data_IF_120848770935
#
_entry.id   IF_120848770935
#
_cell.length_a   1.000
_cell.length_b   1.000
_cell.length_c   1.000
_cell.angle_alpha   90.00
_cell.angle_beta   90.00
_cell.angle_gamma   90.00
#
_symmetry.space_group_name_H-M   'P 1'
#
loop_
_entity.id
_entity.type
_entity.pdbx_description
1 polymer ?
#
# COMPACT_ATOMS: atom_id res chain seq x y z
N UNK A 1 21.14 5.95 -43.73
CA UNK A 1 21.33 5.44 -42.37
C UNK A 1 20.20 6.27 -41.37
N UNK A 2 19.19 5.91 -41.27
CA UNK A 2 17.62 6.37 -40.09
C UNK A 2 17.87 4.71 -39.87
N UNK A 3 17.73 4.98 -38.40
CA UNK A 3 17.82 4.17 -37.57
C UNK A 3 16.62 4.67 -36.55
N UNK A 4 15.76 3.45 -36.27
CA UNK A 4 14.50 3.74 -35.70
C UNK A 4 14.63 3.69 -34.53
N UNK A 5 13.48 4.36 -33.71
CA UNK A 5 12.65 4.06 -32.44
C UNK A 5 11.64 4.27 -31.93
N UNK A 6 11.23 2.93 -32.53
CA UNK A 6 9.94 2.92 -31.74
C UNK A 6 9.58 2.80 -30.50
N UNK A 7 8.51 3.06 -29.74
CA UNK A 7 8.46 2.99 -28.12
C UNK A 7 8.94 2.48 -27.25
N UNK A 8 9.81 2.82 -26.44
CA UNK A 8 10.49 1.64 -25.40
C UNK A 8 9.11 1.15 -24.95
N UNK A 9 8.85 -0.09 -24.52
CA UNK A 9 8.09 -0.45 -23.32
C UNK A 9 8.33 0.23 -22.22
N UNK A 10 7.29 0.61 -21.22
CA UNK A 10 7.34 1.17 -20.17
C UNK A 10 7.85 0.14 -19.29
N UNK A 11 9.44 0.10 -18.80
CA UNK A 11 10.02 -1.01 -18.14
C UNK A 11 8.84 -1.26 -16.94
N UNK A 12 8.06 -2.43 -16.55
CA UNK A 12 7.40 -3.38 -15.69
C UNK A 12 8.58 -3.00 -14.27
N UNK A 13 8.41 -1.66 -13.41
CA UNK A 13 9.32 -2.30 -12.51
C UNK A 13 8.60 -3.39 -11.38
N UNK A 14 9.21 -4.22 -11.85
CA UNK A 14 8.96 -5.28 -10.63
C UNK A 14 9.32 -5.18 -9.55
N UNK A 15 8.72 -4.74 -8.40
CA UNK A 15 9.19 -4.44 -6.68
C UNK A 15 10.39 -5.16 -6.71
N UNK A 16 11.43 -4.56 -5.83
CA UNK A 16 13.09 -5.10 -6.09
C UNK A 16 12.06 -6.31 -4.90
N UNK A 17 13.06 -7.37 -5.57
CA UNK A 17 13.16 -8.73 -4.97
C UNK A 17 13.94 -8.77 -3.59
N UNK A 18 13.28 -8.16 -2.45
CA UNK A 18 13.93 -8.08 -1.10
C UNK A 18 12.64 -9.12 -0.15
N UNK A 19 13.00 -9.33 0.89
CA UNK A 19 12.15 -10.17 1.65
C UNK A 19 10.68 -9.29 2.08
N UNK A 20 9.75 -8.94 1.81
CA UNK A 20 8.77 -8.43 2.11
C UNK A 20 7.36 -9.20 1.97
N UNK A 21 6.54 -10.26 1.93
CA UNK A 21 5.53 -10.77 2.28
C UNK A 21 5.23 -11.66 3.74
N UNK A 22 6.53 -12.20 4.40
CA UNK A 22 6.83 -12.99 5.57
C UNK A 22 7.09 -11.96 6.40
N UNK A 23 7.41 -11.29 6.65
CA UNK A 23 7.80 -10.24 7.59
C UNK A 23 6.53 -9.23 8.62
N UNK A 24 5.85 -8.81 7.84
CA UNK A 24 4.22 -8.38 8.12
C UNK A 24 3.38 -9.37 9.12
N UNK A 25 3.36 -11.00 8.14
CA UNK A 25 2.83 -12.04 9.07
C UNK A 25 3.71 -12.29 10.92
N UNK A 26 4.64 -11.64 10.77
CA UNK A 26 5.82 -12.55 11.70
C UNK A 26 5.68 -11.37 12.88
N UNK A 27 5.06 -10.13 12.84
CA UNK A 27 4.48 -9.05 13.72
C UNK A 27 4.25 -9.42 14.88
N UNK A 28 4.39 -9.39 16.36
CA UNK A 28 3.99 -9.17 17.61
C UNK A 28 2.31 -9.03 17.28
N UNK A 29 1.42 -9.95 17.84
CA UNK A 29 0.05 -9.36 17.81
C UNK A 29 -0.26 -8.55 19.65
N UNK A 30 -1.32 -7.87 19.33
CA UNK A 30 -1.98 -6.97 18.16
C UNK A 30 -0.87 -6.19 17.53
N UNK A 31 -1.28 -6.15 16.15
CA UNK A 31 -0.95 -5.28 15.34
C UNK A 31 -2.19 -4.17 14.99
N UNK A 32 -2.36 -2.82 14.92
CA UNK A 32 -2.98 -1.94 14.60
C UNK A 32 -2.64 -1.19 13.30
N UNK A 33 -3.72 -0.37 12.55
CA UNK A 33 -3.21 0.06 11.49
C UNK A 33 -3.89 1.56 11.83
N UNK A 34 -2.97 2.67 12.09
CA UNK A 34 -2.98 3.78 12.33
C UNK A 34 -3.69 4.71 11.37
N UNK A 35 -4.65 5.66 10.78
CA UNK A 35 -4.98 6.27 9.63
C UNK A 35 -5.62 7.78 9.98
N UNK A 36 -4.69 8.59 9.70
CA UNK A 36 -4.59 9.79 9.94
C UNK A 36 -5.93 10.83 9.37
N UNK A 37 -5.72 11.88 9.82
CA UNK A 37 -6.98 12.84 8.99
C UNK A 37 -6.21 13.31 7.83
N UNK A 38 -6.96 14.00 6.74
CA UNK A 38 -6.76 14.13 5.81
C UNK A 38 -7.48 14.80 4.67
N UNK A 39 -8.68 15.22 4.92
CA UNK A 39 -9.74 15.79 3.89
C UNK A 39 -9.72 14.67 2.74
N UNK A 40 -9.95 15.70 2.03
CA UNK A 40 -10.26 15.08 0.35
C UNK A 40 -8.36 14.48 0.15
N UNK A 41 -7.29 14.92 0.63
CA UNK A 41 -5.53 14.27 0.28
C UNK A 41 -5.91 13.26 0.70
N UNK A 42 -6.95 12.69 1.97
CA UNK A 42 -7.26 11.53 2.73
C UNK A 42 -7.68 10.12 2.20
N UNK A 43 -7.83 10.37 0.92
CA UNK A 43 -7.86 9.14 -0.19
C UNK A 43 -6.73 8.48 -0.60
N UNK A 44 -5.99 9.30 -0.70
CA UNK A 44 -4.60 8.02 -0.62
C UNK A 44 -4.04 6.65 -0.01
N UNK A 45 -4.68 6.88 1.71
CA UNK A 45 -4.84 6.01 2.45
C UNK A 45 -5.70 4.71 1.79
N UNK A 46 -6.72 5.07 0.88
CA UNK A 46 -7.43 3.59 0.37
C UNK A 46 -5.86 2.90 -0.80
N UNK A 47 -5.37 3.67 -0.92
CA UNK A 47 -3.90 2.79 -2.30
C UNK A 47 -3.49 1.94 -0.71
N UNK A 48 -2.76 2.50 0.20
CA UNK A 48 -1.77 2.12 1.30
C UNK A 48 -3.05 0.48 2.16
N UNK A 49 -3.93 0.52 2.46
CA UNK A 49 -4.74 0.03 2.39
C UNK A 49 -4.90 -1.50 1.07
N UNK A 50 -4.88 -1.21 -0.04
CA UNK A 50 -5.07 -1.78 -0.74
C UNK A 50 -3.39 -2.65 -1.39
N UNK A 51 -2.32 -2.10 -1.11
CA UNK A 51 -0.93 -2.57 -0.94
C UNK A 51 -0.73 -3.61 0.49
N UNK A 52 -1.53 -3.37 1.58
CA UNK A 52 -1.41 -4.04 2.14
C UNK A 52 -1.90 -5.46 2.34
N UNK A 53 -3.34 -5.48 2.21
CA UNK A 53 -4.15 -6.46 1.21
C UNK A 53 -3.15 -7.14 0.13
N UNK A 54 -3.38 -6.37 -0.88
CA UNK A 54 -2.03 -7.45 -1.90
C UNK A 54 -1.30 -8.18 -1.03
N UNK A 55 -0.23 -7.64 -0.04
CA UNK A 55 0.00 -8.72 0.69
C UNK A 55 0.13 -9.53 1.59
N UNK A 56 -1.51 -10.00 1.96
CA UNK A 56 -2.30 -10.71 2.75
C UNK A 56 -1.98 -10.17 4.16
N UNK A 57 -1.96 -9.02 4.31
CA UNK A 57 -1.52 -8.19 5.92
C UNK A 57 -2.86 -8.16 6.17
N UNK A 58 -3.21 -8.61 7.85
CA UNK A 58 -5.10 -8.79 8.21
C UNK A 58 -4.33 -7.84 9.65
N UNK A 59 -4.83 -6.72 10.14
CA UNK A 59 -4.61 -5.79 11.38
C UNK A 59 -5.69 -6.39 12.26
N UNK A 60 -5.36 -6.22 13.61
CA UNK A 60 -6.69 -6.87 14.59
C UNK A 60 -7.52 -5.88 14.79
N UNK A 61 -7.08 -4.69 14.50
CA UNK A 61 -7.81 -3.49 14.71
C UNK A 61 -7.53 -2.40 13.64
N UNK A 62 -8.45 -1.35 13.54
CA UNK A 62 -8.22 -0.25 12.66
C UNK A 62 -8.18 0.81 13.29
N UNK A 63 -7.72 2.17 13.44
CA UNK A 63 -7.95 3.58 14.37
C UNK A 63 -7.80 4.27 13.35
N UNK A 64 -8.87 5.35 13.05
CA UNK A 64 -9.36 6.30 12.31
C UNK A 64 -9.52 7.54 12.71
N UNK A 65 -8.82 8.85 12.53
CA UNK A 65 -9.30 10.21 12.70
C UNK A 65 -10.17 11.09 11.50
N UNK A 66 -11.30 11.33 11.93
CA UNK A 66 -11.71 12.19 10.69
C UNK A 66 -12.27 11.05 9.41
N UNK A 67 -11.67 11.83 7.84
CA UNK A 67 -11.66 11.01 6.75
C UNK A 67 -10.48 9.46 6.86
N UNK A 68 -9.52 9.56 7.88
CA UNK A 68 -9.24 7.72 8.41
C UNK A 68 -10.19 7.26 8.90
N UNK A 69 -10.78 7.91 9.61
CA UNK A 69 -12.28 6.77 10.31
C UNK A 69 -12.84 6.50 9.32
N UNK A 70 -13.60 7.32 8.46
CA UNK A 70 -14.26 6.95 7.48
C UNK A 70 -13.80 5.58 6.36
N UNK A 71 -12.37 5.68 5.87
CA UNK A 71 -11.75 4.87 5.09
C UNK A 71 -11.44 3.74 5.91
N UNK A 72 -11.86 3.49 7.85
CA UNK A 72 -10.68 2.19 8.19
C UNK A 72 -12.33 2.12 8.48
N UNK A 73 -13.54 2.82 8.30
CA UNK A 73 -14.62 1.80 8.90
C UNK A 73 -15.09 0.79 7.84
#
# INVERSE_FOLDING_TARGET
MTGGKGPRPLSSSEPPGGPAPAALRTLPRPVAVVVGAGGVLGAAHVGVGYALEQRGFVPDMIIGTSVGALIGA
#
